data_IF_250723173567
#
_entry.id   IF_250723173567
#
_cell.length_a   1.000
_cell.length_b   1.000
_cell.length_c   1.000
_cell.angle_alpha   90.00
_cell.angle_beta   90.00
_cell.angle_gamma   90.00
#
_symmetry.space_group_name_H-M   'P 1'
#
loop_
_entity.id
_entity.type
_entity.pdbx_description
1 polymer ?
#
# COMPACT_ATOMS: atom_id res chain seq x y z
N UNK A 1 1.72 -12.61 -8.14
CA UNK A 1 1.29 -10.83 -7.64
C UNK A 1 -0.14 -10.64 -8.10
N UNK A 2 -1.41 -10.68 -6.63
CA UNK A 2 -2.92 -10.24 -7.87
C UNK A 2 -2.68 -8.24 -7.46
N UNK A 3 -3.64 -7.81 -8.05
CA UNK A 3 -4.14 -6.31 -7.87
C UNK A 3 -5.32 -6.43 -7.75
N UNK A 4 -5.67 -5.94 -6.54
CA UNK A 4 -7.22 -5.86 -5.97
C UNK A 4 -8.10 -3.92 -5.93
N UNK A 5 -9.05 -4.37 -6.00
CA UNK A 5 -9.74 -2.95 -5.72
C UNK A 5 -10.62 -2.92 -4.60
N UNK A 6 -11.08 -4.24 -4.13
CA UNK A 6 -12.04 -4.32 -2.90
C UNK A 6 -11.55 -4.58 -1.78
N UNK A 7 -11.80 -4.29 -0.57
CA UNK A 7 -11.00 -4.92 0.48
C UNK A 7 -11.99 -6.76 0.75
N UNK A 8 -13.20 -6.65 -0.41
CA UNK A 8 -13.52 -8.30 0.15
C UNK A 8 -12.66 -9.34 -0.55
N UNK A 9 -12.44 -8.56 -1.63
CA UNK A 9 -11.40 -9.68 -2.88
C UNK A 9 -9.99 -9.96 -2.16
N UNK A 10 -9.83 -8.63 -1.77
CA UNK A 10 -8.00 -8.83 -1.07
C UNK A 10 -8.52 -10.49 0.48
N UNK A 11 -9.27 -9.85 1.26
CA UNK A 11 -9.88 -10.77 2.28
C UNK A 11 -9.78 -12.19 1.66
N UNK A 12 -10.90 -12.53 0.67
CA UNK A 12 -10.90 -13.83 -0.23
C UNK A 12 -9.62 -14.80 -0.57
N UNK A 13 -9.06 -13.39 -1.37
CA UNK A 13 -7.34 -14.06 -1.43
C UNK A 13 -6.50 -14.61 -0.26
N UNK A 14 -6.83 -13.64 0.56
CA UNK A 14 -5.79 -14.46 1.99
C UNK A 14 -6.89 -15.38 2.37
N UNK A 15 -7.82 -16.05 2.26
CA UNK A 15 -8.61 -17.25 2.93
C UNK A 15 -8.24 -18.30 1.93
N UNK A 16 -7.84 -18.22 0.53
CA UNK A 16 -7.42 -18.81 -0.78
C UNK A 16 -5.95 -19.57 -0.59
N UNK A 17 -5.01 -18.05 -0.10
CA UNK A 17 -3.79 -18.39 -0.11
C UNK A 17 -3.61 -19.55 1.09
N UNK A 18 -4.65 -19.40 2.50
CA UNK A 18 -3.82 -20.32 3.75
C UNK A 18 -4.95 -21.81 2.77
N UNK A 19 -5.41 -21.86 2.23
CA UNK A 19 -6.07 -23.43 1.82
C UNK A 19 -5.70 -23.82 1.25
N UNK A 20 -4.47 -23.13 0.54
CA UNK A 20 -3.96 -23.49 -0.78
C UNK A 20 -2.47 -23.67 -0.74
N UNK A 21 -1.97 -23.25 0.67
CA UNK A 21 -0.98 -23.01 0.92
C UNK A 21 0.02 -22.69 -0.60
N UNK A 22 -0.57 -21.03 -0.65
CA UNK A 22 0.04 -20.81 -1.46
C UNK A 22 0.87 -19.61 -0.96
N UNK A 23 2.09 -18.32 -1.94
CA UNK A 23 2.45 -17.43 -1.42
C UNK A 23 1.97 -16.34 -2.30
N UNK A 24 1.09 -15.46 -2.33
CA UNK A 24 0.76 -14.59 -2.41
C UNK A 24 1.42 -12.93 -2.12
N UNK A 25 1.36 -12.14 -3.38
CA UNK A 25 1.16 -10.93 -3.22
C UNK A 25 0.26 -9.81 -3.71
N UNK A 26 -0.78 -9.17 -2.57
CA UNK A 26 -1.82 -8.82 -2.72
C UNK A 26 -1.08 -6.81 -2.79
N UNK A 27 -1.66 -6.48 -3.96
CA UNK A 27 -1.22 -5.20 -4.39
C UNK A 27 -2.90 -4.43 -4.35
N UNK A 28 -2.96 -3.18 -3.63
CA UNK A 28 -4.61 -2.96 -3.65
C UNK A 28 -4.43 -1.66 -4.69
N UNK A 29 -5.14 -0.97 -5.62
CA UNK A 29 -5.26 -0.15 -5.86
C UNK A 29 -6.43 0.54 -6.17
N UNK A 30 -6.35 1.92 -7.75
CA UNK A 30 -7.91 2.05 -7.07
C UNK A 30 -8.66 2.15 -5.92
N UNK A 31 -8.29 2.64 -4.76
CA UNK A 31 -8.42 3.09 -3.63
C UNK A 31 -8.82 4.11 -3.26
N UNK A 32 -9.18 5.06 -4.56
CA UNK A 32 -9.86 6.54 -3.88
C UNK A 32 -11.65 6.26 -3.55
N UNK A 33 -11.52 7.26 -3.10
CA UNK A 33 -13.73 7.29 -2.44
C UNK A 33 -13.45 6.04 -1.55
N UNK A 34 -12.85 4.98 -1.65
CA UNK A 34 -13.09 3.74 -0.63
C UNK A 34 -14.14 4.36 1.27
N UNK A 35 -14.86 3.50 1.42
CA UNK A 35 -15.22 3.63 2.98
C UNK A 35 -14.04 3.56 4.03
N UNK A 36 -14.45 4.35 4.97
CA UNK A 36 -13.05 3.63 5.87
C UNK A 36 -12.92 2.77 6.62
N UNK A 37 -14.61 1.95 6.38
CA UNK A 37 -14.58 0.37 6.91
C UNK A 37 -13.71 -0.69 5.58
N UNK A 38 -13.69 0.06 4.61
CA UNK A 38 -13.13 -0.50 3.31
C UNK A 38 -11.86 -0.14 3.12
N UNK A 39 -11.46 1.06 3.35
CA UNK A 39 -10.31 1.46 4.02
C UNK A 39 -9.19 0.21 4.62
N UNK A 40 -9.71 0.04 5.76
CA UNK A 40 -9.43 -0.74 7.33
C UNK A 40 -9.45 -2.25 6.56
N UNK A 41 -10.03 -2.66 5.31
CA UNK A 41 -10.05 -4.18 5.14
C UNK A 41 -9.00 -4.38 3.66
N UNK A 42 -8.81 -3.31 3.71
CA UNK A 42 -7.57 -2.92 2.33
C UNK A 42 -6.19 -3.38 3.30
N UNK A 43 -6.35 -1.95 4.11
CA UNK A 43 -5.11 -2.36 4.78
C UNK A 43 -4.45 -3.35 5.28
N UNK A 44 -5.36 -4.08 6.42
CA UNK A 44 -5.10 -5.54 6.55
C UNK A 44 -4.87 -6.45 5.95
N UNK A 45 -5.23 -6.56 4.63
CA UNK A 45 -5.43 -8.13 3.94
C UNK A 45 -4.41 -7.72 2.62
N UNK A 46 -3.84 -6.57 2.69
CA UNK A 46 -2.72 -6.41 1.37
C UNK A 46 -1.12 -5.93 1.49
N UNK A 47 -0.19 -6.37 0.99
CA UNK A 47 1.25 -6.52 1.23
C UNK A 47 1.81 -4.93 1.06
N UNK A 48 1.02 -4.38 -0.02
CA UNK A 48 1.27 -3.28 -1.09
C UNK A 48 -0.14 -1.94 -1.49
N UNK A 49 -0.16 -0.82 -0.81
CA UNK A 49 -1.28 -0.60 -1.71
C UNK A 49 -0.86 0.98 -2.10
N UNK A 50 -1.22 1.53 -3.32
CA UNK A 50 -1.24 2.76 -3.93
C UNK A 50 -2.39 3.75 -3.24
N UNK A 51 -1.89 4.73 -2.42
CA UNK A 51 -3.15 5.25 -1.56
C UNK A 51 -3.99 6.71 -2.26
N UNK A 52 -2.90 6.78 -3.50
CA UNK A 52 -3.82 7.85 -4.67
C UNK A 52 -4.32 9.25 -3.90
N UNK A 53 -5.64 9.22 -4.35
CA UNK A 53 -6.66 10.79 -3.73
C UNK A 53 -7.18 9.89 -2.33
N UNK A 54 -6.91 8.84 -2.11
CA UNK A 54 -7.97 7.91 -0.59
C UNK A 54 -7.62 9.01 0.63
N UNK A 55 -8.79 9.65 0.98
CA UNK A 55 -8.13 9.91 2.57
C UNK A 55 -7.98 9.23 3.21
N UNK A 56 -8.98 7.44 3.95
CA UNK A 56 -8.87 6.56 5.09
C UNK A 56 -7.58 6.34 4.81
N UNK A 57 -7.24 5.69 3.55
CA UNK A 57 -5.88 5.18 3.20
C UNK A 57 -4.78 5.81 3.63
N UNK A 58 -4.79 7.00 3.34
CA UNK A 58 -3.26 7.95 3.61
C UNK A 58 -3.38 7.94 5.22
N UNK A 59 -4.58 8.30 5.93
CA UNK A 59 -5.08 8.68 7.68
C UNK A 59 -4.52 7.95 8.70
N UNK A 60 -4.79 5.80 7.62
CA UNK A 60 -4.86 5.00 8.38
C UNK A 60 -4.13 3.96 8.44
N UNK A 61 -2.99 3.70 7.42
CA UNK A 61 -2.09 3.24 6.98
C UNK A 61 -0.74 3.06 8.06
N UNK A 62 -0.06 2.31 8.26
CA UNK A 62 0.99 2.06 8.92
C UNK A 62 2.13 1.32 8.20
N UNK A 63 2.36 2.05 7.24
CA UNK A 63 3.26 1.40 6.19
C UNK A 63 5.02 0.68 7.04
N UNK A 64 5.86 -0.40 6.58
CA UNK A 64 7.09 -0.75 6.90
C UNK A 64 7.69 -0.01 5.75
N UNK A 65 7.53 0.51 4.93
CA UNK A 65 8.36 1.46 3.80
C UNK A 65 7.28 2.19 2.96
N UNK A 66 7.44 3.28 2.71
CA UNK A 66 7.05 4.29 1.73
C UNK A 66 7.78 4.59 0.28
N UNK A 67 7.05 4.77 -0.34
CA UNK A 67 8.10 5.50 -2.23
C UNK A 67 6.76 6.53 -2.13
N UNK A 68 7.43 7.31 -2.43
CA UNK A 68 7.08 9.01 -2.93
C UNK A 68 6.29 9.71 -1.67
N UNK A 69 6.08 11.24 -1.39
CA UNK A 69 5.27 11.80 -0.91
C UNK A 69 3.35 12.06 -1.82
N UNK A 70 3.87 12.66 -2.83
CA UNK A 70 2.64 13.22 -3.93
C UNK A 70 1.66 11.94 -4.03
N UNK A 71 1.87 10.84 -4.60
CA UNK A 71 0.91 9.51 -4.16
C UNK A 71 1.98 8.36 -3.71
N UNK A 72 1.98 8.37 -2.66
CA UNK A 72 2.47 6.96 -1.42
C UNK A 72 1.90 6.11 -2.44
N UNK A 73 2.90 5.03 -2.37
CA UNK A 73 2.94 3.50 -2.28
C UNK A 73 3.27 3.33 -0.48
N UNK A 74 2.80 2.45 -0.08
CA UNK A 74 2.79 1.82 1.32
C UNK A 74 3.20 0.29 1.32
N UNK A 75 4.33 -0.20 1.61
CA UNK A 75 4.15 -1.91 1.72
C UNK A 75 4.14 -2.04 3.25
N UNK A 76 3.54 -2.62 3.45
CA UNK A 76 2.43 -2.94 4.84
C UNK A 76 3.16 -4.28 5.25
N UNK A 77 3.54 -5.12 4.81
CA UNK A 77 3.59 -6.03 5.17
C UNK A 77 5.47 -6.87 4.94
N UNK A 78 5.73 -7.57 5.59
CA UNK A 78 7.72 -7.70 5.27
C UNK A 78 7.72 -8.27 3.86
N UNK A 79 6.99 -8.81 3.66
CA UNK A 79 6.62 -9.44 1.97
C UNK A 79 6.97 -8.28 0.89
N UNK A 80 5.88 -7.47 0.93
CA UNK A 80 5.75 -6.18 0.29
C UNK A 80 6.75 -5.26 0.58
N UNK A 81 7.50 -5.09 1.67
CA UNK A 81 8.91 -4.32 1.56
C UNK A 81 9.58 -5.17 1.06
N UNK A 82 9.83 -6.06 1.41
CA UNK A 82 11.24 -7.38 0.28
C UNK A 82 11.07 -6.88 -1.39
N UNK A 83 9.62 -6.77 -1.89
CA UNK A 83 9.61 -6.50 -3.09
C UNK A 83 9.78 -4.81 -3.34
N UNK A 84 9.64 -4.42 -2.63
CA UNK A 84 10.03 -2.83 -2.93
C UNK A 84 11.56 -2.58 -2.75
N UNK A 85 11.86 -2.99 -1.88
CA UNK A 85 12.95 -2.91 -1.89
C UNK A 85 14.08 -4.21 -3.08
N UNK A 86 13.27 -4.66 -3.52
CA UNK A 86 13.93 -5.46 -4.58
C UNK A 86 13.68 -4.67 -5.94
N UNK A 87 12.67 -4.22 -6.36
CA UNK A 87 12.34 -2.98 -7.45
C UNK A 87 13.78 -1.64 -7.58
N UNK A 88 13.69 -1.51 -6.15
CA UNK A 88 14.45 -0.42 -6.18
C UNK A 88 15.89 -0.74 -6.61
N UNK A 89 16.76 -1.70 -6.24
CA UNK A 89 17.59 -2.02 -6.99
C UNK A 89 17.99 -2.00 -8.43
N UNK A 90 17.17 -1.91 -8.99
CA UNK A 90 17.43 -1.70 -10.73
C UNK A 90 16.64 -0.31 -11.08
N UNK A 91 16.55 0.57 -9.73
CA UNK A 91 16.35 2.32 -10.23
C UNK A 91 17.83 2.47 -10.27
N UNK A 92 18.22 3.08 -11.47
CA UNK A 92 19.78 3.38 -12.11
C UNK A 92 19.42 4.74 -11.51
N UNK A 93 18.83 5.74 -10.94
CA UNK A 93 19.24 6.64 -9.98
C UNK A 93 19.54 6.67 -8.62
N UNK A 94 20.59 7.56 -8.01
CA UNK A 94 20.29 7.29 -6.45
C UNK A 94 19.11 7.63 -5.74
N UNK A 95 19.21 6.81 -4.69
CA UNK A 95 18.23 6.44 -4.12
C UNK A 95 19.02 6.71 -1.88
N UNK A 96 17.89 7.51 -1.69
CA UNK A 96 18.07 7.74 -0.76
C UNK A 96 17.04 7.16 0.53
N UNK A 97 17.57 6.12 1.51
CA UNK A 97 17.14 5.39 2.09
C UNK A 97 17.12 5.90 3.96
N UNK A 98 15.56 6.47 4.55
CA UNK A 98 16.13 6.90 5.76
C UNK A 98 15.02 6.04 6.50
N UNK A 99 14.89 6.40 7.82
CA UNK A 99 14.31 5.44 9.23
C UNK A 99 13.46 6.80 9.29
N UNK A 100 12.67 7.06 9.38
CA UNK A 100 11.73 8.27 10.28
C UNK A 100 9.75 7.87 10.70
N UNK A 101 9.37 8.44 11.50
CA UNK A 101 7.88 8.11 11.37
C UNK A 101 6.97 8.14 10.26
N UNK A 102 6.76 7.22 9.75
CA UNK A 102 5.62 6.99 8.58
C UNK A 102 4.11 6.96 9.40
N UNK A 103 3.17 7.63 7.82
CA UNK A 103 3.46 7.99 6.93
C UNK A 103 4.32 9.24 6.44
N UNK A 104 4.68 10.14 5.72
CA UNK A 104 5.47 10.98 5.30
C UNK A 104 4.12 11.56 4.02
N UNK A 105 3.48 12.68 4.76
CA UNK A 105 2.35 13.19 3.86
C UNK A 105 1.96 14.77 3.92
N UNK A 106 3.38 15.49 3.65
CA UNK A 106 3.17 16.73 3.60
C UNK A 106 2.25 17.91 2.61
N UNK A 107 1.64 18.64 3.30
CA UNK A 107 0.49 18.96 2.70
C UNK A 107 0.40 19.58 1.33
N UNK A 108 1.37 20.54 0.90
CA UNK A 108 1.91 20.71 -0.43
C UNK A 108 2.21 20.23 -1.10
N UNK A 109 2.47 18.55 -1.04
CA UNK A 109 2.34 17.50 -2.49
C UNK A 109 1.26 16.68 -2.58
N UNK A 110 0.42 16.72 -1.18
CA UNK A 110 -1.19 16.17 -1.03
C UNK A 110 -1.80 16.56 -2.54
N UNK A 111 -2.69 15.72 -2.99
CA UNK A 111 -3.87 16.04 -3.79
C UNK A 111 -4.53 16.88 -3.24
N UNK A 112 -4.92 18.47 -4.00
CA UNK A 112 -6.11 19.05 -3.18
C UNK A 112 -7.28 18.10 -2.85
N UNK A 113 -7.74 17.47 -3.38
CA UNK A 113 -9.23 16.52 -3.59
C UNK A 113 -8.61 15.61 -3.01
N UNK A 114 -8.60 15.45 -1.38
CA UNK A 114 -8.65 13.99 -0.83
C UNK A 114 -10.47 13.68 -0.87
N UNK A 115 -10.83 12.60 -1.08
CA UNK A 115 -12.01 11.65 -1.08
C UNK A 115 -12.18 10.36 -0.27
#
# INVERSE_FOLDING_TARGET
MLTVAFAETAKELRKLENELGLDLIIIAVHVTGVSKEEAEGILENSDIVISCASKYIRELAKPLVQVAAAIPLFALTQKGKGLVIERAKDIQSPILINTIKLPVLPSHKQPKNLI
#
